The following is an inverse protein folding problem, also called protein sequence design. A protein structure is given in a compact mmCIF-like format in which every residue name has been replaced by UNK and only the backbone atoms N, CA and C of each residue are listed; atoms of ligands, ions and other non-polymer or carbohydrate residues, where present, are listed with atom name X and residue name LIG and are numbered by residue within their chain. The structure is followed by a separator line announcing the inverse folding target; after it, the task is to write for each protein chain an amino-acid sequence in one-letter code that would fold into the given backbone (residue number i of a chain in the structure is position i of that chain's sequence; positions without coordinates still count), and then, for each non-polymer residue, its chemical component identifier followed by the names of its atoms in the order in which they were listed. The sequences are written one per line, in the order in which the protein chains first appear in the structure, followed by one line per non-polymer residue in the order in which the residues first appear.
data_IF_962104639985
#
_entry.id   IF_962104639985
#
_cell.length_a   1.000
_cell.length_b   1.000
_cell.length_c   1.000
_cell.angle_alpha   90.00
_cell.angle_beta   90.00
_cell.angle_gamma   90.00
#
_symmetry.space_group_name_H-M   'P 1'
#
loop_
_entity.id
_entity.type
_entity.pdbx_description
1 polymer ?
#
# COMPACT_ATOMS: atom_id res chain seq x y z
N UNK A 1 9.92 2.59 23.47
CA UNK A 1 8.72 2.39 22.71
C UNK A 1 7.50 2.50 23.37
N UNK A 2 6.65 2.99 22.53
CA UNK A 2 5.34 3.37 23.26
C UNK A 2 4.27 2.18 22.40
N UNK A 3 2.98 1.81 23.01
CA UNK A 3 1.93 1.20 22.13
C UNK A 3 0.73 2.32 22.56
N UNK A 4 -0.16 2.58 21.63
CA UNK A 4 -1.04 3.33 21.35
C UNK A 4 -2.37 2.78 20.92
N UNK A 5 -3.57 2.62 21.06
CA UNK A 5 -4.53 1.25 21.14
C UNK A 5 -5.36 2.57 20.21
N UNK A 6 -5.86 2.12 18.89
CA UNK A 6 -6.75 3.17 18.38
C UNK A 6 -8.45 2.32 18.15
N UNK A 7 -9.08 2.92 18.71
CA UNK A 7 -10.34 2.14 18.40
C UNK A 7 -10.96 2.15 16.83
N UNK A 8 -11.09 1.11 16.34
CA UNK A 8 -12.41 1.28 15.24
C UNK A 8 -13.35 0.50 14.89
N UNK A 9 -14.51 0.62 14.37
CA UNK A 9 -15.45 -0.12 14.10
C UNK A 9 -14.87 -1.67 13.18
N UNK A 10 -15.84 -2.88 14.15
CA UNK A 10 -15.90 -3.68 13.64
C UNK A 10 -16.69 -3.94 11.86
N UNK A 11 -16.41 -4.11 10.94
CA UNK A 11 -17.07 -4.79 9.67
C UNK A 11 -17.33 -6.23 9.34
N UNK A 12 -18.77 -6.48 9.45
CA UNK A 12 -19.24 -7.92 9.05
C UNK A 12 -18.53 -9.02 8.08
N UNK A 13 -17.75 -8.25 7.20
CA UNK A 13 -17.21 -9.28 6.16
C UNK A 13 -15.64 -8.43 6.56
N UNK A 14 -14.74 -9.86 6.00
CA UNK A 14 -13.56 -9.91 6.41
C UNK A 14 -12.55 -8.84 5.02
N UNK A 15 -13.50 -8.66 3.61
CA UNK A 15 -13.05 -8.25 2.71
C UNK A 15 -13.11 -6.58 2.98
N UNK A 16 -14.56 -5.96 3.65
CA UNK A 16 -14.52 -5.11 3.97
C UNK A 16 -13.42 -4.44 5.55
N UNK A 17 -13.17 -5.17 6.02
CA UNK A 17 -12.15 -5.09 7.83
C UNK A 17 -11.04 -5.13 7.02
N UNK A 18 -10.73 -5.37 6.00
CA UNK A 18 -8.99 -5.57 5.32
C UNK A 18 -9.32 -4.37 3.85
N UNK A 19 -10.22 -3.78 3.20
CA UNK A 19 -10.18 -2.88 2.37
C UNK A 19 -10.18 -1.35 3.40
N UNK A 20 -10.83 -1.61 4.55
CA UNK A 20 -11.39 -0.37 4.97
C UNK A 20 -10.11 0.12 6.07
N UNK A 21 -8.99 -0.20 6.15
CA UNK A 21 -7.53 -0.24 6.51
C UNK A 21 -7.08 1.46 5.74
N UNK A 22 -7.02 1.22 4.46
CA UNK A 22 -6.47 2.38 4.06
C UNK A 22 -6.85 3.78 4.45
N UNK A 23 -8.91 3.59 4.60
CA UNK A 23 -9.28 4.77 4.91
C UNK A 23 -8.62 4.94 6.43
N UNK A 24 -8.77 4.35 7.42
CA UNK A 24 -8.64 4.06 8.59
C UNK A 24 -7.42 4.95 9.03
N UNK A 25 -6.07 4.68 8.05
CA UNK A 25 -4.62 4.92 8.25
C UNK A 25 -4.23 6.28 7.46
N UNK A 26 -5.98 6.71 6.27
CA UNK A 26 -5.21 7.82 5.74
C UNK A 26 -6.08 8.84 6.94
N UNK A 27 -7.09 8.28 7.59
CA UNK A 27 -7.36 9.53 8.57
C UNK A 27 -6.49 9.53 9.79
N UNK A 28 -6.02 8.43 10.28
CA UNK A 28 -4.89 8.84 11.34
C UNK A 28 -3.68 9.22 10.71
N UNK A 29 -3.95 9.15 9.49
CA UNK A 29 -2.26 10.40 9.14
C UNK A 29 -3.04 11.83 9.72
N UNK A 30 -3.70 11.71 9.03
CA UNK A 30 -3.99 13.27 9.49
C UNK A 30 -4.64 13.85 11.01
N UNK A 31 -4.85 13.55 12.06
CA UNK A 31 -5.24 13.07 13.29
C UNK A 31 -3.88 13.10 14.30
N UNK A 32 -3.27 12.36 13.74
CA UNK A 32 -1.92 11.98 14.54
C UNK A 32 -0.43 11.81 14.15
N UNK A 33 -0.92 10.83 13.17
CA UNK A 33 0.83 9.92 12.06
C UNK A 33 1.69 11.13 11.99
N UNK A 34 1.14 12.20 11.62
CA UNK A 34 2.02 13.73 10.82
C UNK A 34 2.59 14.56 11.94
N UNK A 35 2.43 14.43 13.21
CA UNK A 35 2.94 14.62 14.13
C UNK A 35 3.53 13.92 15.08
N UNK A 36 3.62 12.89 14.48
CA UNK A 36 4.26 11.57 15.72
C UNK A 36 5.40 10.74 15.21
N UNK A 37 5.42 10.44 13.75
CA UNK A 37 6.46 9.94 13.55
C UNK A 37 6.77 10.40 12.13
N UNK A 38 8.22 9.77 11.89
CA UNK A 38 8.72 10.25 10.26
C UNK A 38 8.03 9.42 9.07
N UNK A 39 8.18 8.09 9.66
CA UNK A 39 7.75 7.05 8.43
C UNK A 39 6.30 6.35 9.15
N UNK A 40 5.37 5.44 8.48
CA UNK A 40 4.67 4.88 8.73
C UNK A 40 4.72 3.30 8.38
N UNK A 41 4.92 2.30 8.89
CA UNK A 41 4.83 0.95 8.30
C UNK A 41 3.41 0.31 8.55
N UNK A 42 2.68 0.24 7.59
CA UNK A 42 2.11 -0.86 8.00
C UNK A 42 2.03 -2.32 7.38
N UNK A 43 1.68 -3.42 8.33
CA UNK A 43 1.49 -5.01 7.99
C UNK A 43 0.62 -5.54 8.79
N UNK A 44 0.27 -6.74 8.15
CA UNK A 44 -1.17 -7.97 8.54
C UNK A 44 -0.47 -8.04 9.58
N UNK A 45 -1.24 -8.49 10.95
CA UNK A 45 -1.18 -9.06 11.99
C UNK A 45 -0.95 -10.47 12.14
N UNK A 46 -1.75 -11.34 11.25
CA UNK A 46 -1.13 -12.86 11.04
C UNK A 46 0.05 -13.09 10.72
N UNK A 47 1.05 -12.07 11.29
CA UNK A 47 2.95 -12.55 10.93
C UNK A 47 3.61 -12.01 12.23
N UNK A 48 4.99 -12.91 11.90
CA UNK A 48 5.42 -13.02 13.24
C UNK A 48 6.85 -12.21 12.20
N UNK A 49 8.36 -11.53 13.25
CA UNK A 49 9.19 -11.24 12.56
C UNK A 49 10.13 -12.12 13.29
N UNK A 50 10.88 -12.94 12.26
CA UNK A 50 11.87 -14.28 12.37
C UNK A 50 13.00 -13.53 12.49
N UNK A 51 13.59 -12.33 11.96
CA UNK A 51 15.22 -11.72 11.37
C UNK A 51 14.93 -10.22 11.79
N UNK A 52 16.26 -9.79 11.66
CA UNK A 52 16.15 -8.36 11.05
C UNK A 52 15.26 -7.38 9.82
N UNK A 53 14.41 -6.83 10.62
CA UNK A 53 13.83 -5.34 9.74
C UNK A 53 14.11 -4.30 10.19
N UNK A 54 14.94 -3.67 10.02
CA UNK A 54 14.73 -2.29 10.17
C UNK A 54 15.04 -0.67 9.61
N UNK A 55 16.21 0.12 9.04
CA UNK A 55 16.09 0.87 8.87
C UNK A 55 16.53 0.88 7.44
N UNK A 56 16.64 -0.08 6.77
CA UNK A 56 16.91 -0.19 5.71
C UNK A 56 15.86 -0.19 4.12
N UNK A 57 14.39 -0.56 5.09
CA UNK A 57 13.05 -0.51 4.44
C UNK A 57 12.77 1.27 4.67
N UNK A 58 13.41 1.85 5.11
CA UNK A 58 13.14 3.27 5.05
C UNK A 58 13.25 3.91 4.31
N UNK A 59 12.54 4.63 3.12
CA UNK A 59 12.31 5.71 1.69
C UNK A 59 10.50 6.11 1.89
N UNK A 60 10.99 7.38 0.89
CA UNK A 60 9.32 8.15 0.71
C UNK A 60 8.36 7.14 0.45
N UNK A 61 8.51 5.87 0.11
CA UNK A 61 7.11 4.98 -0.34
C UNK A 61 8.42 4.11 -1.47
N UNK A 62 7.60 2.57 -0.24
CA UNK A 62 8.41 1.02 -0.36
C UNK A 62 6.74 0.86 -0.83
N UNK A 63 7.12 -0.66 -1.59
CA UNK A 63 5.95 -1.80 -1.50
C UNK A 63 7.22 -3.30 -1.48
N UNK A 64 6.33 -4.32 -1.16
CA UNK A 64 6.89 -5.89 -1.11
C UNK A 64 6.65 -6.39 -2.11
N UNK A 65 7.35 -7.63 -2.60
CA UNK A 65 6.90 -8.45 -3.82
C UNK A 65 6.25 -9.25 -3.33
N UNK A 66 5.16 -9.42 -3.44
CA UNK A 66 4.60 -11.58 -3.10
C UNK A 66 5.28 -12.60 -3.03
N UNK A 67 5.59 -13.17 -2.24
CA UNK A 67 6.23 -14.70 -2.14
C UNK A 67 5.92 -15.42 -3.09
N UNK A 68 4.33 -15.18 -3.91
CA UNK A 68 3.87 -16.31 -4.26
C UNK A 68 4.10 -16.02 -5.87
N UNK A 69 4.87 -14.73 -6.11
CA UNK A 69 5.08 -14.38 -7.36
C UNK A 69 6.16 -13.32 -7.68
N UNK A 70 7.06 -13.64 -7.09
CA UNK A 70 8.72 -12.65 -7.56
C UNK A 70 9.33 -13.01 -8.60
N UNK A 71 8.99 -14.68 -8.63
CA UNK A 71 9.84 -15.55 -9.98
C UNK A 71 8.84 -15.25 -11.21
N UNK A 72 7.66 -14.75 -11.02
CA UNK A 72 6.58 -15.02 -12.14
C UNK A 72 6.47 -14.36 -13.50
N UNK A 73 5.76 -14.69 -14.21
CA UNK A 73 5.66 -13.59 -15.62
C UNK A 73 4.70 -12.28 -15.51
N UNK A 74 4.59 -11.37 -15.01
CA UNK A 74 3.57 -10.44 -15.77
C UNK A 74 1.95 -11.07 -15.46
N UNK A 75 1.94 -11.63 -16.85
CA UNK A 75 0.76 -12.31 -17.29
C UNK A 75 0.00 -13.13 -16.17
N UNK A 76 0.83 -13.74 -15.99
CA UNK A 76 0.26 -14.82 -14.41
C UNK A 76 0.06 -13.82 -13.45
N UNK A 77 0.30 -12.72 -13.19
CA UNK A 77 -0.11 -12.15 -12.16
C UNK A 77 -1.47 -11.46 -11.79
N UNK A 78 -1.98 -11.85 -11.04
CA UNK A 78 -3.36 -12.01 -10.32
C UNK A 78 -4.24 -10.34 -10.06
N UNK A 79 -3.49 -9.16 -10.72
CA UNK A 79 -4.03 -8.49 -10.91
C UNK A 79 -6.02 -8.57 -11.01
N UNK A 80 -6.39 -7.75 -11.20
CA UNK A 80 -7.98 -6.96 -11.60
C UNK A 80 -7.97 -7.08 -12.87
N UNK A 81 -8.36 -7.69 -14.15
CA UNK A 81 -8.74 -7.71 -15.13
C UNK A 81 -9.80 -7.25 -15.96
N UNK A 82 -10.39 -7.02 -15.18
CA UNK A 82 -11.79 -6.11 -15.66
C UNK A 82 -12.07 -5.17 -16.12
N UNK A 83 -12.28 -4.57 -16.66
CA UNK A 83 -11.93 -2.83 -17.34
C UNK A 83 -12.63 -2.32 -16.65
N UNK A 84 -13.82 -2.57 -16.32
CA UNK A 84 -14.86 -1.64 -14.93
C UNK A 84 -14.44 -1.48 -13.64
N UNK A 85 -13.39 -1.92 -13.09
CA UNK A 85 -12.51 -2.13 -12.04
C UNK A 85 -11.86 -0.50 -12.46
N UNK A 86 -11.52 0.16 -10.98
CA UNK A 86 -10.52 1.07 -11.15
C UNK A 86 -9.08 0.58 -10.58
N UNK A 87 -9.10 -0.68 -10.28
CA UNK A 87 -7.86 -1.81 -9.86
C UNK A 87 -7.68 -2.67 -10.89
N UNK A 88 -7.94 -2.53 -12.60
CA UNK A 88 -7.48 -2.78 -13.80
C UNK A 88 -6.22 -1.85 -14.17
N UNK A 89 -5.63 -3.46 -14.22
CA UNK A 89 -4.16 -3.73 -14.89
C UNK A 89 -4.17 -4.72 -16.65
N UNK A 90 -3.69 -3.97 -17.60
CA UNK A 90 -3.42 -4.63 -18.90
C UNK A 90 -2.38 -6.06 -18.52
N UNK A 91 -2.38 -6.88 -19.30
CA UNK A 91 -1.42 -8.02 -19.12
C UNK A 91 -0.21 -7.52 -19.60
N UNK A 92 0.28 -6.47 -20.67
CA UNK A 92 1.24 -6.45 -20.95
C UNK A 92 1.80 -5.11 -20.27
N UNK A 93 1.05 -4.78 -18.70
CA UNK A 93 1.52 -3.60 -18.15
C UNK A 93 1.80 -4.20 -16.86
N UNK A 94 2.44 -3.43 -15.51
CA UNK A 94 3.21 -3.81 -14.43
C UNK A 94 4.55 -4.66 -14.60
N UNK A 95 5.21 -3.76 -13.17
CA UNK A 95 6.36 -4.35 -12.93
C UNK A 95 6.45 -5.74 -12.14
N UNK A 96 5.67 -5.43 -10.85
CA UNK A 96 5.61 -6.58 -10.19
C UNK A 96 4.83 -6.67 -9.39
N UNK A 97 4.16 -7.75 -8.94
CA UNK A 97 3.31 -8.07 -8.27
C UNK A 97 3.56 -8.07 -6.23
N UNK A 98 2.72 -6.88 -6.02
CA UNK A 98 3.26 -6.33 -4.49
C UNK A 98 2.20 -7.05 -3.27
N UNK A 99 2.41 -7.24 -2.34
CA UNK A 99 1.54 -7.87 -1.20
C UNK A 99 0.73 -6.78 -0.93
N UNK A 100 -0.44 -7.58 -0.73
CA UNK A 100 -1.74 -6.40 -0.14
C UNK A 100 -1.90 -6.54 1.11
N UNK A 101 -1.20 -7.27 1.68
CA UNK A 101 -0.80 -7.38 3.31
C UNK A 101 -0.17 -6.26 3.96
N UNK A 102 0.81 -5.95 2.88
CA UNK A 102 1.82 -4.57 3.45
C UNK A 102 3.30 -4.51 3.91
N UNK A 103 4.05 -4.32 3.49
CA UNK A 103 5.10 -3.83 3.97
C UNK A 103 5.13 -2.71 2.77
N UNK A 104 4.60 -1.75 2.96
CA UNK A 104 4.41 -0.35 2.50
C UNK A 104 4.82 0.64 3.63
N UNK A 105 5.98 1.34 3.07
CA UNK A 105 6.09 2.30 4.24
C UNK A 105 6.08 4.04 3.83
N UNK A 106 5.49 5.19 4.12
CA UNK A 106 5.79 6.17 3.29
C UNK A 106 5.56 7.16 4.60
N UNK A 107 6.73 8.20 4.09
CA UNK A 107 7.57 9.58 4.76
C UNK A 107 6.15 10.33 5.12
N UNK A 108 6.24 10.72 6.19
CA UNK A 108 4.58 10.72 7.03
C UNK A 108 4.49 12.15 6.31
N UNK A 109 5.38 13.03 5.00
CA UNK A 109 4.91 14.32 4.53
C UNK A 109 4.02 13.71 3.31
N UNK A 110 4.58 12.55 3.05
CA UNK A 110 4.37 12.12 1.52
C UNK A 110 2.83 11.36 1.73
N UNK A 111 2.83 10.58 3.35
CA UNK A 111 1.34 10.44 3.06
C UNK A 111 0.35 11.39 2.86
N UNK A 112 0.46 12.54 3.46
CA UNK A 112 -0.53 13.83 3.35
C UNK A 112 -0.87 13.76 1.60
N UNK A 113 0.42 13.66 0.81
CA UNK A 113 0.15 14.16 -1.09
C UNK A 113 -0.53 12.76 -1.21
N UNK A 114 -0.50 11.79 -1.22
CA UNK A 114 -1.13 10.42 -1.53
C UNK A 114 -2.66 10.61 -1.04
N UNK A 115 -3.46 11.47 -0.64
CA UNK A 115 -5.03 11.59 -0.18
C UNK A 115 -5.51 12.14 -1.38
N UNK A 116 -4.92 12.79 -2.55
CA UNK A 116 -5.49 13.42 -3.77
C UNK A 116 -5.90 12.16 -4.58
N UNK A 117 -4.92 11.26 -4.52
CA UNK A 117 -5.02 9.98 -5.47
C UNK A 117 -6.00 8.56 -5.41
N UNK A 118 -6.93 8.52 -6.14
CA UNK A 118 -7.34 6.98 -6.18
C UNK A 118 -6.51 6.18 -6.65
N UNK A 119 -6.45 4.84 -5.99
CA UNK A 119 -5.53 3.80 -6.57
C UNK A 119 -5.17 3.76 -8.09
N UNK A 120 -4.37 4.00 -8.83
CA UNK A 120 -4.12 3.96 -10.21
C UNK A 120 -4.16 5.30 -11.03
N UNK A 121 -3.66 6.86 -10.16
CA UNK A 121 -3.44 7.94 -10.63
C UNK A 121 -1.91 8.48 -10.66
N UNK A 122 -1.13 7.91 -11.28
CA UNK A 122 0.32 8.10 -11.54
C UNK A 122 0.01 8.05 -13.18
N UNK A 123 -0.41 9.33 -13.40
CA UNK A 123 -0.49 10.07 -15.03
C UNK A 123 0.81 10.61 -15.19
N UNK A 124 0.85 10.69 -17.01
CA UNK A 124 0.83 11.23 -18.11
C UNK A 124 0.50 11.10 -19.39
N UNK A 125 -0.27 11.44 -19.87
CA UNK A 125 -0.23 11.75 -21.32
C UNK A 125 0.26 12.62 -22.15
N UNK A 126 1.52 12.40 -22.91
CA UNK A 126 1.91 13.22 -23.88
C UNK A 126 3.05 13.88 -23.86
N UNK A 127 4.26 14.19 -24.22
CA UNK A 127 5.16 14.85 -25.34
C UNK A 127 5.94 14.10 -26.31
N UNK A 128 4.97 14.03 -27.10
CA UNK A 128 5.80 13.90 -28.48
C UNK A 128 6.53 14.81 -29.02
N UNK A 129 7.86 14.79 -28.81
CA UNK A 129 8.98 15.96 -29.69
C UNK A 129 9.64 14.71 -30.54
N UNK A 130 9.00 14.80 -31.70
CA UNK A 130 9.76 14.21 -33.23
C UNK A 130 9.40 13.05 -33.58
#
# INVERSE_FOLDING_TARGET
RQLSVLEVRAYKRWQDVSMRRMEMISDFCERRFLSEVDYLVCVDVDMEFRDHVGVEILTPLFGTLHPGFYGSSREAFTYERRPQSQAYIPKDEGDFYYLGGVLRGVGARGAAAHQGLPPGHDGRPGQRHR
#
